data_IF_457363483078
#
_entry.id   IF_457363483078
#
_cell.length_a   1.000
_cell.length_b   1.000
_cell.length_c   1.000
_cell.angle_alpha   90.00
_cell.angle_beta   90.00
_cell.angle_gamma   90.00
#
_symmetry.space_group_name_H-M   'P 1'
#
loop_
_entity.id
_entity.type
_entity.pdbx_description
1 polymer ?
#
# COMPACT_ATOMS: atom_id res chain seq x y z
N UNK A 1 -12.22 26.73 -17.95
CA UNK A 1 -12.55 27.40 -16.65
C UNK A 1 -12.18 28.74 -16.60
N UNK A 2 -13.63 29.36 -16.09
CA UNK A 2 -13.57 30.97 -16.06
C UNK A 2 -12.75 31.57 -15.31
N UNK A 3 -11.85 32.34 -15.66
CA UNK A 3 -10.49 33.35 -14.89
C UNK A 3 -11.48 34.54 -14.09
N UNK A 4 -11.28 33.57 -12.86
CA UNK A 4 -11.88 33.87 -11.43
C UNK A 4 -10.25 34.64 -11.01
N UNK A 5 -10.77 36.24 -10.98
CA UNK A 5 -9.50 37.23 -9.99
C UNK A 5 -10.28 36.99 -8.89
N UNK A 6 -8.74 37.64 -7.85
CA UNK A 6 -8.72 37.90 -6.64
C UNK A 6 -9.81 38.51 -6.26
N UNK A 7 -9.94 39.98 -6.92
CA UNK A 7 -10.74 41.01 -6.47
C UNK A 7 -12.46 40.57 -7.00
N UNK A 8 -12.72 39.50 -7.91
CA UNK A 8 -14.02 39.34 -8.18
C UNK A 8 -14.57 38.25 -7.16
N UNK A 9 -13.37 37.45 -6.91
CA UNK A 9 -14.22 36.28 -5.62
C UNK A 9 -13.76 37.09 -3.98
N UNK A 10 -13.26 38.13 -4.06
CA UNK A 10 -13.41 39.40 -3.11
C UNK A 10 -14.41 39.76 -2.91
N UNK A 11 -14.89 40.56 -3.88
CA UNK A 11 -16.49 40.97 -4.23
C UNK A 11 -17.56 40.17 -3.46
N UNK A 12 -17.67 39.08 -4.07
CA UNK A 12 -18.31 37.80 -3.71
C UNK A 12 -18.45 37.10 -2.05
N UNK A 13 -17.26 37.14 -1.75
CA UNK A 13 -17.25 36.50 -0.40
C UNK A 13 -17.87 37.90 0.67
N UNK A 14 -17.04 39.54 0.46
CA UNK A 14 -17.52 40.78 0.91
C UNK A 14 -17.58 41.42 0.03
N UNK A 15 -19.66 41.59 0.19
CA UNK A 15 -20.35 42.96 -0.95
C UNK A 15 -19.55 44.01 -0.71
N UNK A 16 -19.86 43.94 0.77
CA UNK A 16 -19.77 45.39 1.46
C UNK A 16 -18.48 46.08 1.83
N UNK A 17 -17.22 45.52 1.61
CA UNK A 17 -16.07 45.74 1.60
C UNK A 17 -15.01 45.87 0.41
N UNK A 18 -14.20 47.01 1.02
CA UNK A 18 -13.15 47.63 -0.09
C UNK A 18 -12.27 45.73 -0.39
N UNK A 19 -11.79 45.64 -1.57
CA UNK A 19 -10.48 44.64 -1.62
C UNK A 19 -9.60 44.91 -0.86
N UNK A 20 -9.07 44.10 0.13
CA UNK A 20 -8.17 43.69 1.13
C UNK A 20 -7.32 42.40 0.38
N UNK A 21 -5.78 42.92 -0.09
CA UNK A 21 -5.85 41.53 -0.40
C UNK A 21 -4.73 40.68 0.79
N UNK A 22 -4.30 41.34 1.48
CA UNK A 22 -3.83 40.47 3.15
C UNK A 22 -5.07 39.31 3.44
N UNK A 23 -6.07 39.99 3.38
CA UNK A 23 -7.42 39.12 4.28
C UNK A 23 -7.68 38.22 2.92
N UNK A 24 -7.47 38.49 1.72
CA UNK A 24 -7.74 37.99 0.39
C UNK A 24 -6.68 36.56 0.56
N UNK A 25 -5.65 36.45 0.69
CA UNK A 25 -3.85 35.95 0.83
C UNK A 25 -4.57 35.02 2.08
N UNK A 26 -5.02 35.38 3.45
CA UNK A 26 -5.23 34.84 4.35
C UNK A 26 -6.48 33.78 3.95
N UNK A 27 -7.13 34.48 3.35
CA UNK A 27 -8.49 33.26 3.56
C UNK A 27 -8.06 31.84 2.29
N UNK A 28 -7.12 32.54 1.32
CA UNK A 28 -6.60 31.50 -0.20
C UNK A 28 -6.23 29.90 1.30
N UNK A 29 -5.02 30.78 2.01
CA UNK A 29 -4.44 29.88 2.89
C UNK A 29 -5.32 29.01 3.66
N UNK A 30 -6.30 29.81 3.83
CA UNK A 30 -6.90 28.93 4.87
C UNK A 30 -8.00 27.66 4.09
N UNK A 31 -8.57 27.97 2.96
CA UNK A 31 -9.20 27.11 1.77
C UNK A 31 -7.96 26.43 1.40
N UNK A 32 -7.13 26.50 0.95
CA UNK A 32 -6.40 25.56 0.88
C UNK A 32 -5.88 24.58 1.72
N UNK A 33 -5.47 24.72 2.91
CA UNK A 33 -5.27 24.04 3.94
C UNK A 33 -6.93 23.14 4.37
N UNK A 34 -7.76 23.51 4.22
CA UNK A 34 -9.28 22.93 3.77
C UNK A 34 -9.18 21.75 3.04
N UNK A 35 -8.97 22.33 1.53
CA UNK A 35 -8.98 21.50 0.26
C UNK A 35 -8.13 20.50 0.82
N UNK A 36 -6.60 20.33 1.27
CA UNK A 36 -5.93 19.43 1.52
C UNK A 36 -6.65 18.43 2.32
N UNK A 37 -6.78 18.59 3.64
CA UNK A 37 -8.04 17.95 4.36
C UNK A 37 -8.88 17.14 4.33
N UNK A 38 -9.60 17.85 3.15
CA UNK A 38 -11.19 17.00 2.50
C UNK A 38 -10.47 15.95 1.45
N UNK A 39 -9.29 16.25 0.38
CA UNK A 39 -8.56 15.33 -0.29
C UNK A 39 -8.13 14.34 0.02
N UNK A 40 -7.17 14.34 1.41
CA UNK A 40 -6.88 13.17 2.71
C UNK A 40 -8.03 12.43 3.17
N UNK A 41 -8.88 12.93 3.13
CA UNK A 41 -10.57 12.54 4.16
C UNK A 41 -10.71 11.60 2.79
N UNK A 42 -11.11 12.08 1.86
CA UNK A 42 -12.17 11.81 0.52
C UNK A 42 -11.34 10.30 0.43
N UNK A 43 -9.76 10.44 -0.14
CA UNK A 43 -8.79 9.62 -0.70
C UNK A 43 -9.35 7.99 0.38
N UNK A 44 -8.65 8.69 1.61
CA UNK A 44 -9.39 7.53 2.99
C UNK A 44 -10.01 7.06 2.77
N UNK A 45 -11.20 7.64 2.86
CA UNK A 45 -12.56 6.78 2.51
C UNK A 45 -12.96 6.56 1.74
N UNK A 46 -12.37 6.31 0.61
CA UNK A 46 -12.86 5.74 -0.63
C UNK A 46 -12.01 4.37 -0.71
N UNK A 47 -11.20 3.88 0.09
CA UNK A 47 -10.47 3.00 -0.11
C UNK A 47 -10.62 2.20 1.70
N UNK A 48 -11.37 0.92 1.44
CA UNK A 48 -12.14 0.61 2.97
C UNK A 48 -11.03 -0.12 3.90
N UNK A 49 -9.70 -0.79 3.26
CA UNK A 49 -9.26 -1.43 4.02
C UNK A 49 -8.29 0.23 4.76
N UNK A 50 -7.97 1.09 3.64
CA UNK A 50 -7.33 2.01 4.54
C UNK A 50 -8.20 2.83 5.76
N UNK A 51 -9.63 3.11 5.21
CA UNK A 51 -10.32 3.54 6.40
C UNK A 51 -10.45 2.86 7.59
N UNK A 52 -10.23 1.36 7.55
CA UNK A 52 -9.80 0.54 8.90
C UNK A 52 -8.62 0.54 9.46
N UNK A 53 -7.41 1.03 8.83
CA UNK A 53 -6.36 0.63 9.38
C UNK A 53 -6.08 2.13 10.22
N UNK A 54 -6.75 3.23 9.31
CA UNK A 54 -6.97 4.76 10.22
C UNK A 54 -7.44 4.68 11.65
N UNK A 55 -8.78 4.06 11.13
CA UNK A 55 -9.85 3.98 12.39
C UNK A 55 -9.09 2.96 13.47
N UNK A 56 -7.94 1.65 13.69
CA UNK A 56 -7.39 0.80 14.00
C UNK A 56 -6.69 2.16 14.84
N UNK A 57 -5.85 2.33 14.25
CA UNK A 57 -4.36 3.20 14.82
C UNK A 57 -5.37 4.44 15.71
N UNK A 58 -6.59 5.14 15.27
CA UNK A 58 -6.91 6.17 16.08
C UNK A 58 -7.33 5.50 17.49
N UNK A 59 -7.98 4.13 17.82
CA UNK A 59 -8.61 3.10 18.49
C UNK A 59 -7.48 3.12 19.54
N UNK A 60 -6.07 2.42 18.87
CA UNK A 60 -4.92 1.87 19.71
C UNK A 60 -4.41 3.36 20.57
N UNK A 61 -4.43 4.50 19.48
CA UNK A 61 -3.29 6.10 20.43
C UNK A 61 -5.05 6.54 21.43
N UNK A 62 -6.09 6.09 22.08
CA UNK A 62 -6.86 5.98 22.37
C UNK A 62 -7.05 5.45 23.58
N UNK A 63 -6.23 3.96 23.75
CA UNK A 63 -6.44 2.97 24.73
C UNK A 63 -7.40 1.99 24.39
N UNK A 64 -8.71 2.21 23.61
CA UNK A 64 -9.61 1.23 23.73
C UNK A 64 -9.93 -0.17 22.88
N UNK A 65 -9.11 -1.07 23.96
CA UNK A 65 -8.80 -2.15 23.62
C UNK A 65 -10.09 -2.80 22.84
N UNK A 66 -10.79 -2.77 23.83
CA UNK A 66 -11.91 -4.23 23.42
C UNK A 66 -12.75 -3.39 21.91
N UNK A 67 -13.03 -2.30 22.36
CA UNK A 67 -13.41 -1.78 20.48
C UNK A 67 -12.49 -1.94 18.93
N UNK A 68 -10.96 -1.64 19.90
CA UNK A 68 -9.72 -2.45 18.97
C UNK A 68 -9.64 -3.55 18.73
N UNK A 69 -10.17 -4.58 19.29
CA UNK A 69 -9.93 -6.23 19.21
C UNK A 69 -11.19 -5.97 17.76
N UNK A 70 -12.90 -5.92 17.84
CA UNK A 70 -13.66 -5.91 17.35
C UNK A 70 -12.91 -5.46 16.03
N UNK A 71 -12.88 -4.05 15.80
CA UNK A 71 -12.46 -3.36 14.70
C UNK A 71 -11.33 -3.97 13.59
N UNK A 72 -10.42 -4.76 14.65
CA UNK A 72 -9.31 -6.08 13.84
C UNK A 72 -10.31 -7.00 13.20
N UNK A 73 -11.11 -7.50 14.11
CA UNK A 73 -11.43 -8.81 13.45
C UNK A 73 -12.56 -8.22 12.26
N UNK A 74 -12.98 -6.92 12.16
CA UNK A 74 -13.63 -6.54 10.68
C UNK A 74 -12.60 -5.92 9.95
N UNK A 75 -12.11 -5.49 9.77
CA UNK A 75 -10.72 -5.30 9.21
C UNK A 75 -10.03 -6.71 8.31
N UNK A 76 -9.69 -7.58 8.76
CA UNK A 76 -9.02 -8.91 8.26
C UNK A 76 -10.06 -9.48 7.26
N UNK A 77 -11.65 -9.21 7.67
CA UNK A 77 -13.12 -9.38 7.07
C UNK A 77 -12.78 -8.75 5.87
N UNK A 78 -12.94 -7.34 5.73
CA UNK A 78 -12.71 -6.51 4.37
C UNK A 78 -11.65 -6.55 3.68
N UNK A 79 -10.11 -7.26 4.01
CA UNK A 79 -9.25 -7.74 3.52
C UNK A 79 -9.09 -9.23 2.91
N UNK A 80 -9.47 -9.85 3.70
CA UNK A 80 -10.00 -11.69 3.29
C UNK A 80 -10.68 -11.48 1.89
N UNK A 81 -11.92 -10.38 1.91
CA UNK A 81 -12.71 -10.11 0.94
C UNK A 81 -12.12 -9.42 -0.65
N UNK A 82 -11.53 -8.74 -0.56
CA UNK A 82 -10.64 -8.18 -1.70
C UNK A 82 -10.31 -9.16 -2.46
N UNK A 83 -10.78 -8.81 -3.61
CA UNK A 83 -10.88 -9.94 -4.62
C UNK A 83 -9.48 -10.42 -5.26
N UNK A 84 -7.78 -9.47 -4.87
CA UNK A 84 -6.72 -9.99 -5.03
C UNK A 84 -6.27 -9.99 -4.12
N UNK A 85 -4.75 -10.98 -3.56
CA UNK A 85 -3.85 -10.75 -3.01
C UNK A 85 -2.45 -10.63 -3.57
N UNK A 86 -2.68 -9.37 -3.87
CA UNK A 86 -1.78 -7.83 -4.26
C UNK A 86 -0.62 -7.70 -3.37
N UNK A 87 0.70 -6.99 -4.21
CA UNK A 87 1.58 -6.90 -3.12
C UNK A 87 1.05 -5.65 -1.83
N UNK A 88 -0.13 -5.40 -1.97
CA UNK A 88 -0.91 -4.08 -1.33
C UNK A 88 -1.83 -4.91 0.23
N UNK A 89 -2.61 -6.02 -0.47
CA UNK A 89 -2.86 -7.17 0.37
C UNK A 89 -1.82 -7.74 1.05
N UNK A 90 -0.87 -8.31 0.81
CA UNK A 90 0.36 -9.22 2.23
C UNK A 90 0.45 -7.73 2.87
N UNK A 91 1.03 -6.32 2.93
CA UNK A 91 1.15 -5.24 3.14
C UNK A 91 0.54 -5.16 4.47
N UNK A 92 -0.92 -4.86 4.26
CA UNK A 92 -1.87 -4.84 4.91
C UNK A 92 -2.37 -6.31 6.02
N UNK A 93 -2.42 -7.00 5.16
CA UNK A 93 -2.19 -8.62 6.31
C UNK A 93 -0.75 -8.64 7.28
N UNK A 94 0.21 -7.90 6.74
CA UNK A 94 1.22 -7.65 7.71
C UNK A 94 1.00 -6.90 8.68
N UNK A 95 0.30 -5.69 8.24
CA UNK A 95 0.44 -4.55 9.13
C UNK A 95 -1.15 -4.43 10.32
N UNK A 96 -2.10 -5.67 10.29
CA UNK A 96 -2.98 -5.52 10.85
C UNK A 96 -2.27 -6.71 11.95
N UNK A 97 -1.37 -8.29 11.27
CA UNK A 97 -1.45 -9.08 12.39
C UNK A 97 0.08 -8.02 13.41
N UNK A 98 0.09 -7.25 12.81
CA UNK A 98 1.46 -6.37 13.62
C UNK A 98 -0.25 -5.61 15.03
N UNK A 99 -0.58 -5.22 14.29
CA UNK A 99 -1.55 -4.33 15.38
C UNK A 99 -2.55 -5.44 16.77
N UNK A 100 -2.74 -6.64 15.85
CA UNK A 100 -3.02 -7.63 16.45
C UNK A 100 -2.25 -7.93 17.64
N UNK A 101 -0.95 -8.43 17.43
CA UNK A 101 0.18 -8.57 18.76
C UNK A 101 0.49 -7.71 19.04
N UNK A 102 0.89 -6.19 18.80
CA UNK A 102 0.65 -4.95 19.64
C UNK A 102 -0.81 -5.18 21.18
N UNK A 103 -1.71 -5.28 20.43
CA UNK A 103 -2.55 -5.28 21.15
C UNK A 103 -2.83 -6.73 22.37
N UNK A 104 -2.36 -8.05 22.15
CA UNK A 104 -2.47 -9.01 22.54
C UNK A 104 -1.38 -9.22 23.74
N UNK A 105 -0.10 -8.73 23.17
CA UNK A 105 1.17 -8.95 23.84
C UNK A 105 1.38 -7.62 25.13
N UNK A 106 0.81 -6.71 25.26
CA UNK A 106 -0.17 -6.06 26.18
C UNK A 106 -0.43 -6.72 27.25
N UNK A 107 -1.93 -7.78 26.81
CA UNK A 107 -2.63 -8.48 27.67
C UNK A 107 -2.50 -9.55 28.19
N UNK A 108 -1.62 -10.44 27.33
CA UNK A 108 -1.55 -11.76 27.99
C UNK A 108 -0.10 -12.30 27.18
N UNK A 109 1.23 -12.05 28.09
CA UNK A 109 2.65 -12.95 27.38
C UNK A 109 2.84 -14.16 26.99
N UNK A 110 1.79 -14.69 27.48
CA UNK A 110 1.73 -16.46 27.41
C UNK A 110 0.64 -17.31 26.26
N UNK A 111 -0.10 -16.24 25.50
CA UNK A 111 -0.91 -16.74 24.71
C UNK A 111 -0.30 -17.02 23.33
N UNK A 112 -0.68 -18.30 22.97
CA UNK A 112 0.05 -18.44 21.53
C UNK A 112 -0.09 -17.77 20.22
N UNK A 113 0.85 -16.35 20.34
CA UNK A 113 0.63 -15.59 19.13
C UNK A 113 1.14 -16.29 17.83
N UNK A 114 -0.03 -16.44 16.89
CA UNK A 114 0.48 -16.56 15.40
C UNK A 114 1.64 -15.32 14.88
N UNK A 115 2.36 -15.25 15.41
CA UNK A 115 3.96 -15.20 14.83
C UNK A 115 4.69 -15.46 13.39
N UNK A 116 4.69 -17.04 13.29
CA UNK A 116 4.31 -17.20 12.12
C UNK A 116 3.91 -16.48 10.82
N UNK A 117 2.50 -16.37 11.06
CA UNK A 117 1.46 -15.60 10.31
C UNK A 117 2.35 -14.16 9.60
N UNK A 118 2.16 -13.49 10.87
CA UNK A 118 2.93 -12.53 11.02
C UNK A 118 4.33 -12.55 10.02
N UNK A 119 4.84 -13.58 10.22
CA UNK A 119 6.52 -13.13 9.37
C UNK A 119 6.44 -13.59 8.04
N UNK A 120 5.37 -14.53 7.71
CA UNK A 120 5.10 -14.93 6.29
C UNK A 120 4.42 -13.86 5.29
N UNK A 121 3.48 -12.86 6.09
CA UNK A 121 3.25 -12.12 5.19
C UNK A 121 3.91 -10.90 5.42
N UNK A 122 5.17 -10.94 5.70
CA UNK A 122 6.00 -10.16 5.70
C UNK A 122 7.64 -10.42 4.46
N UNK A 123 7.27 -11.65 4.51
CA UNK A 123 8.47 -12.00 3.99
C UNK A 123 7.59 -12.49 2.52
N UNK A 124 6.18 -12.16 2.07
CA UNK A 124 5.23 -12.15 1.22
C UNK A 124 5.56 -11.25 0.56
N UNK A 125 5.25 -10.15 1.31
CA UNK A 125 5.32 -8.33 1.20
C UNK A 125 6.46 -8.15 0.42
N UNK A 126 7.64 -8.51 1.38
CA UNK A 126 8.92 -8.08 0.84
C UNK A 126 9.43 -8.35 -0.20
N UNK A 127 9.22 -9.85 -0.39
CA UNK A 127 9.52 -10.39 -1.53
C UNK A 127 9.35 -9.72 -2.81
N UNK A 128 7.62 -9.77 -2.75
CA UNK A 128 7.01 -9.25 -4.56
C UNK A 128 7.60 -7.97 -4.65
N UNK A 129 8.08 -7.15 -3.24
CA UNK A 129 7.94 -5.78 -3.55
C UNK A 129 9.64 -5.49 -4.12
N UNK A 130 10.58 -6.46 -3.31
CA UNK A 130 11.31 -6.42 -3.70
C UNK A 130 11.90 -6.95 -5.49
N UNK A 131 11.06 -7.89 -5.87
CA UNK A 131 10.93 -8.15 -6.91
C UNK A 131 10.53 -7.25 -7.75
N UNK A 132 9.50 -6.51 -7.64
CA UNK A 132 8.71 -5.63 -8.70
C UNK A 132 9.53 -4.69 -8.83
N UNK A 133 10.50 -4.14 -7.48
CA UNK A 133 11.75 -2.95 -7.57
C UNK A 133 13.10 -3.50 -8.12
N UNK A 134 13.26 -4.75 -8.58
CA UNK A 134 14.41 -5.11 -9.40
C UNK A 134 13.82 -5.15 -10.53
N UNK A 135 12.98 -5.75 -11.20
CA UNK A 135 12.48 -5.28 -12.73
C UNK A 135 12.30 -4.13 -12.83
N UNK A 136 12.11 -3.07 -12.20
CA UNK A 136 12.05 -1.59 -12.79
C UNK A 136 13.38 -1.10 -12.88
N UNK A 137 14.12 -1.36 -11.87
CA UNK A 137 15.90 -1.17 -11.73
C UNK A 137 16.28 -1.76 -12.96
N UNK A 138 15.93 -3.22 -13.13
CA UNK A 138 16.75 -3.80 -14.67
C UNK A 138 16.70 -2.88 -15.96
N UNK A 139 15.16 -2.96 -16.19
CA UNK A 139 14.72 -1.69 -17.07
C UNK A 139 15.31 -0.53 -17.26
N UNK A 140 15.89 0.05 -16.16
CA UNK A 140 16.21 1.33 -16.11
C UNK A 140 17.74 1.22 -16.28
N UNK A 141 18.23 0.32 -16.33
CA UNK A 141 20.05 -0.14 -16.27
C UNK A 141 20.29 -0.05 -17.92
N UNK A 142 18.77 -1.26 -18.67
CA UNK A 142 19.32 -1.41 -19.83
C UNK A 142 19.46 -0.05 -20.85
N UNK A 143 18.81 0.82 -20.13
CA UNK A 143 18.36 2.83 -20.66
C UNK A 143 19.76 3.44 -20.40
N UNK A 144 20.20 3.76 -19.34
CA UNK A 144 20.64 4.70 -18.33
C UNK A 144 21.83 4.52 -18.05
N UNK A 145 22.67 3.08 -18.82
CA UNK A 145 23.94 2.45 -17.93
C UNK A 145 25.09 2.72 -17.12
N UNK A 146 23.62 3.22 -15.97
CA UNK A 146 23.95 3.13 -14.48
C UNK A 146 23.77 1.32 -13.83
N UNK A 147 24.90 1.13 -12.73
CA UNK A 147 24.57 0.08 -12.58
C UNK A 147 24.15 0.39 -11.03
N UNK A 148 23.15 -0.84 -10.48
CA UNK A 148 22.56 -0.23 -9.36
C UNK A 148 22.78 -1.52 -8.45
N UNK A 149 23.81 -1.64 -7.28
CA UNK A 149 23.69 -2.90 -6.62
C UNK A 149 22.26 -3.07 -5.98
N UNK A 150 22.12 -4.84 -5.47
CA UNK A 150 20.39 -5.22 -5.65
C UNK A 150 21.01 -6.35 -4.33
N UNK A 151 21.50 -6.18 -3.22
CA UNK A 151 21.92 -6.86 -2.15
C UNK A 151 21.35 -8.02 -1.79
N UNK A 152 20.04 -7.98 -1.47
CA UNK A 152 19.45 -8.60 -0.89
C UNK A 152 17.93 -10.01 -2.02
N UNK A 153 18.65 -8.91 -3.25
CA UNK A 153 17.78 -9.56 -4.38
C UNK A 153 18.10 -11.41 -4.45
N UNK A 154 19.34 -11.89 -4.63
CA UNK A 154 19.93 -13.26 -4.91
C UNK A 154 19.41 -14.20 -3.99
N UNK A 155 19.42 -13.16 -2.60
CA UNK A 155 18.89 -14.35 -1.27
C UNK A 155 17.49 -14.76 -1.78
N UNK A 156 16.78 -13.30 -1.95
CA UNK A 156 15.09 -14.09 -2.34
C UNK A 156 14.73 -15.08 -3.51
N UNK A 157 15.57 -14.62 -4.36
CA UNK A 157 15.36 -15.54 -6.21
C UNK A 157 15.39 -17.04 -5.05
N UNK A 158 16.75 -17.21 -4.36
CA UNK A 158 17.18 -18.39 -4.48
C UNK A 158 15.78 -19.10 -3.28
N UNK A 159 15.83 -18.51 -2.12
CA UNK A 159 14.54 -18.98 -1.64
C UNK A 159 13.30 -19.30 -2.22
N UNK A 160 12.69 -18.12 -3.42
CA UNK A 160 11.66 -18.89 -3.85
C UNK A 160 11.78 -20.11 -4.87
N UNK A 161 12.67 -20.49 -5.16
CA UNK A 161 13.11 -21.16 -6.16
C UNK A 161 13.19 -22.67 -5.40
N UNK A 162 13.54 -22.61 -4.11
CA UNK A 162 13.58 -23.97 -3.23
C UNK A 162 12.18 -24.10 -2.67
N UNK A 163 11.05 -23.45 -3.15
CA UNK A 163 9.75 -23.84 -2.83
C UNK A 163 9.13 -23.68 -1.64
N UNK A 164 10.07 -22.72 -0.62
CA UNK A 164 9.93 -22.11 0.71
C UNK A 164 8.77 -21.14 0.72
N UNK A 165 9.10 -20.31 0.01
CA UNK A 165 7.93 -18.92 -0.08
C UNK A 165 6.75 -19.46 -0.96
N UNK A 166 5.87 -20.23 -0.23
CA UNK A 166 4.75 -21.13 -0.84
C UNK A 166 3.98 -20.18 -1.95
N UNK A 167 3.51 -20.99 -2.92
CA UNK A 167 3.06 -20.37 -4.47
C UNK A 167 1.82 -19.13 -4.00
N UNK A 168 2.70 -18.38 -2.99
CA UNK A 168 1.81 -16.92 -3.51
C UNK A 168 1.74 -16.56 -4.41
N UNK A 169 0.47 -15.82 -5.40
CA UNK A 169 0.32 -15.11 -6.60
C UNK A 169 1.14 -13.90 -6.71
N UNK A 170 1.40 -12.93 -5.92
CA UNK A 170 1.91 -11.67 -5.99
C UNK A 170 3.54 -11.93 -6.09
N UNK A 171 4.53 -13.04 -5.57
CA UNK A 171 5.51 -13.21 -5.42
C UNK A 171 5.80 -14.00 -6.80
N UNK A 172 4.87 -14.92 -7.29
CA UNK A 172 5.00 -15.53 -8.67
C UNK A 172 5.13 -14.70 -9.64
N UNK A 173 4.40 -14.08 -9.60
CA UNK A 173 3.98 -13.00 -10.86
C UNK A 173 5.41 -12.18 -10.97
N UNK A 174 5.87 -11.51 -9.71
CA UNK A 174 7.06 -10.01 -9.92
C UNK A 174 7.99 -11.04 -10.33
N UNK A 175 8.40 -12.98 -9.62
CA UNK A 175 9.70 -13.46 -10.17
C UNK A 175 9.37 -13.32 -11.33
N UNK A 176 8.42 -14.27 -11.85
CA UNK A 176 8.54 -13.92 -13.19
C UNK A 176 8.60 -13.41 -14.23
N UNK A 177 7.85 -12.22 -13.97
CA UNK A 177 8.08 -10.86 -14.44
C UNK A 177 9.40 -10.64 -14.49
N UNK A 178 10.49 -10.58 -13.32
CA UNK A 178 11.58 -10.10 -13.23
C UNK A 178 12.55 -11.17 -14.12
N UNK A 179 12.59 -12.71 -13.80
CA UNK A 179 12.90 -13.64 -14.70
C UNK A 179 12.80 -13.44 -16.08
N UNK A 180 11.32 -12.92 -17.04
CA UNK A 180 11.37 -12.55 -18.14
C UNK A 180 12.44 -11.54 -18.92
N UNK A 181 12.01 -10.69 -17.68
CA UNK A 181 13.40 -9.22 -18.11
C UNK A 181 14.91 -9.72 -18.31
N UNK A 182 15.24 -10.61 -17.21
CA UNK A 182 16.67 -11.29 -17.61
C UNK A 182 16.85 -12.11 -17.97
N UNK A 183 15.95 -12.79 -18.51
CA UNK A 183 16.02 -14.26 -19.19
C UNK A 183 15.23 -14.69 -20.43
N UNK A 184 15.43 -13.84 -21.61
CA UNK A 184 14.71 -13.60 -22.28
C UNK A 184 14.35 -14.34 -23.40
N UNK A 185 15.26 -15.68 -23.26
CA UNK A 185 15.15 -16.82 -24.27
C UNK A 185 14.36 -17.94 -23.61
N UNK A 186 14.41 -17.97 -22.31
CA UNK A 186 13.37 -18.62 -21.68
C UNK A 186 11.87 -18.28 -21.39
N UNK A 187 10.90 -18.75 -22.32
CA UNK A 187 10.21 -18.77 -22.68
C UNK A 187 9.29 -19.15 -21.33
N UNK A 188 9.94 -19.99 -20.75
CA UNK A 188 8.52 -20.65 -20.03
C UNK A 188 8.92 -19.27 -18.81
N UNK A 189 9.58 -18.69 -18.14
CA UNK A 189 8.82 -17.66 -17.44
C UNK A 189 7.84 -16.52 -17.86
N UNK A 190 7.73 -16.36 -19.23
CA UNK A 190 6.72 -15.45 -19.76
C UNK A 190 5.41 -16.21 -19.99
N UNK A 191 5.42 -17.54 -19.92
CA UNK A 191 4.42 -18.50 -19.64
C UNK A 191 3.52 -18.97 -18.48
N UNK A 192 4.69 -18.93 -17.51
CA UNK A 192 4.11 -18.86 -16.20
C UNK A 192 3.24 -17.37 -15.60
N UNK A 193 4.40 -16.34 -15.99
CA UNK A 193 3.60 -15.15 -15.87
C UNK A 193 2.27 -15.00 -16.37
N UNK A 194 2.32 -15.20 -17.53
CA UNK A 194 0.95 -15.13 -17.97
C UNK A 194 -0.26 -15.98 -17.59
N UNK A 195 0.22 -17.62 -17.36
CA UNK A 195 -1.01 -18.05 -16.29
C UNK A 195 -0.85 -17.51 -14.63
N UNK A 196 0.23 -17.00 -14.62
CA UNK A 196 -0.03 -16.05 -12.89
C UNK A 196 -1.10 -15.18 -12.99
N UNK A 197 -1.20 -14.19 -14.40
CA UNK A 197 -2.27 -13.25 -14.78
C UNK A 197 -3.50 -13.43 -14.91
N UNK A 198 -3.61 -14.35 -15.85
CA UNK A 198 -4.81 -15.41 -16.38
C UNK A 198 -5.43 -15.93 -15.64
N UNK A 199 -4.97 -17.46 -15.34
CA UNK A 199 -6.09 -17.72 -14.51
C UNK A 199 -6.06 -17.57 -13.11
N UNK A 200 -5.52 -16.74 -12.47
CA UNK A 200 -5.67 -15.83 -11.35
C UNK A 200 -6.41 -14.77 -11.30
N UNK A 201 -6.28 -13.98 -12.49
CA UNK A 201 -6.83 -12.77 -12.83
C UNK A 201 -6.98 -11.61 -11.50
N UNK A 202 -5.43 -11.62 -10.77
CA UNK A 202 -5.42 -11.18 -9.71
C UNK A 202 -4.13 -10.10 -9.88
N UNK A 203 -4.11 -9.15 -11.13
CA UNK A 203 -2.95 -8.46 -10.95
C UNK A 203 -3.88 -6.92 -11.64
N UNK A 204 -4.67 -6.58 -11.41
CA UNK A 204 -5.05 -5.14 -12.10
C UNK A 204 -4.78 -4.12 -11.00
N UNK A 205 -4.53 -2.75 -11.66
CA UNK A 205 -4.45 -1.50 -11.18
C UNK A 205 -4.16 -1.31 -8.99
N UNK A 206 -2.52 -1.05 -9.52
CA UNK A 206 -1.82 -0.78 -8.89
C UNK A 206 -0.45 0.17 -9.40
#
# INVERSE_FOLDING_TARGET
MPNLSKEKAFTALFPNKKYDDVLMRQMMSYLYKIIQKYLITEEVLSNEIESQMQLIHALRHRNSDKILEKQLSEAFKVLENQPFKSIRYHFYNYSLRKEEYENFSKKNRSAELHLQNLSDELDNYYSSERLKQASILYAHQTISKHNYTQLLLPSVIEKISDDKIAAVPAVLAYFHSYKALTEPDNIKHFLELKNTIIEKGEFSRE
#
